data_IF_270951079832
#
_entry.id   IF_270951079832
#
_cell.length_a   1.000
_cell.length_b   1.000
_cell.length_c   1.000
_cell.angle_alpha   90.00
_cell.angle_beta   90.00
_cell.angle_gamma   90.00
#
_symmetry.space_group_name_H-M   'P 1'
#
loop_
_entity.id
_entity.type
_entity.pdbx_description
1 polymer ?
#
# COMPACT_ATOMS: atom_id res chain seq x y z
N UNK A 1 -8.95 21.47 -30.31
CA UNK A 1 -8.27 21.36 -28.79
C UNK A 1 -8.47 19.84 -27.54
N UNK A 2 -9.68 20.46 -27.95
CA UNK A 2 -10.32 19.19 -26.82
C UNK A 2 -10.39 17.62 -27.19
N UNK A 3 -10.57 17.60 -28.69
CA UNK A 3 -10.07 15.90 -29.14
C UNK A 3 -8.56 15.62 -28.93
N UNK A 4 -7.76 16.52 -28.97
CA UNK A 4 -6.25 15.99 -28.71
C UNK A 4 -6.23 15.65 -27.44
N UNK A 5 -6.40 16.43 -26.47
CA UNK A 5 -6.59 15.85 -25.16
C UNK A 5 -7.64 14.59 -24.49
N UNK A 6 -8.27 14.44 -25.49
CA UNK A 6 -8.69 13.15 -24.91
C UNK A 6 -8.11 11.95 -25.60
N UNK A 7 -7.38 12.19 -26.83
CA UNK A 7 -6.62 10.87 -27.35
C UNK A 7 -5.50 10.72 -26.44
N UNK A 8 -5.05 11.87 -26.26
CA UNK A 8 -3.43 11.72 -24.83
C UNK A 8 -3.86 11.06 -23.91
N UNK A 9 -4.72 11.32 -23.37
CA UNK A 9 -5.74 10.46 -22.00
C UNK A 9 -5.94 9.21 -22.58
N UNK A 10 -6.82 8.78 -23.63
CA UNK A 10 -7.02 7.59 -23.67
C UNK A 10 -5.47 6.50 -24.31
N UNK A 11 -4.58 6.98 -24.89
CA UNK A 11 -3.25 6.02 -24.88
C UNK A 11 -2.81 6.11 -23.62
N UNK A 12 -2.59 7.05 -22.99
CA UNK A 12 -1.99 7.31 -21.28
C UNK A 12 -3.21 5.93 -20.35
N UNK A 13 -4.06 6.07 -20.71
CA UNK A 13 -4.84 4.51 -19.89
C UNK A 13 -4.01 3.43 -20.79
N UNK A 14 -4.16 3.06 -22.09
CA UNK A 14 -3.74 1.89 -22.64
C UNK A 14 -2.69 1.67 -22.41
N UNK A 15 -1.14 2.33 -22.53
CA UNK A 15 -0.18 2.49 -21.72
C UNK A 15 0.23 2.11 -20.49
N UNK A 16 -0.86 2.41 -19.31
CA UNK A 16 -0.45 1.83 -18.15
C UNK A 16 -1.34 0.40 -17.80
N UNK A 17 -2.18 0.16 -18.40
CA UNK A 17 -2.97 -0.93 -18.28
C UNK A 17 -1.77 -2.00 -19.13
N UNK A 18 -1.67 -2.19 -20.16
CA UNK A 18 -0.19 -2.79 -21.17
C UNK A 18 1.08 -3.30 -20.08
N UNK A 19 0.96 -2.11 -19.06
CA UNK A 19 2.32 -1.91 -17.97
C UNK A 19 1.92 -2.45 -16.58
N UNK A 20 0.85 -2.98 -16.47
CA UNK A 20 0.24 -3.53 -15.16
C UNK A 20 0.73 -4.61 -15.63
N UNK A 21 -0.47 -4.97 -17.00
CA UNK A 21 -0.27 -6.63 -17.43
C UNK A 21 1.34 -7.37 -17.48
N UNK A 22 2.16 -6.16 -18.36
CA UNK A 22 3.73 -6.75 -17.89
C UNK A 22 4.29 -7.18 -16.56
N UNK A 23 3.91 -6.42 -15.63
CA UNK A 23 4.19 -6.62 -13.97
C UNK A 23 3.64 -7.34 -13.79
N UNK A 24 2.05 -7.88 -14.22
CA UNK A 24 1.86 -8.76 -13.07
C UNK A 24 2.39 -10.36 -13.76
N UNK A 25 2.68 -10.21 -15.33
CA UNK A 25 3.28 -11.52 -15.78
C UNK A 25 5.03 -11.97 -15.51
N UNK A 26 5.49 -10.34 -14.96
CA UNK A 26 6.95 -10.55 -14.41
C UNK A 26 7.10 -11.14 -12.89
N UNK A 27 6.05 -10.92 -12.12
CA UNK A 27 6.14 -11.01 -10.73
C UNK A 27 5.73 -12.36 -10.53
N UNK A 28 4.18 -12.97 -11.42
CA UNK A 28 4.29 -14.16 -11.53
C UNK A 28 5.43 -14.94 -11.66
N UNK A 29 6.57 -14.46 -12.16
CA UNK A 29 7.77 -15.16 -12.85
C UNK A 29 8.85 -15.01 -11.86
N UNK A 30 8.80 -13.97 -10.90
CA UNK A 30 9.76 -14.06 -10.20
C UNK A 30 9.33 -14.50 -8.83
N UNK A 31 10.35 -15.49 -8.56
CA UNK A 31 10.26 -16.04 -7.41
C UNK A 31 11.19 -16.98 -6.98
N UNK A 32 11.87 -17.21 -6.02
CA UNK A 32 12.83 -18.50 -5.70
C UNK A 32 12.72 -19.39 -5.78
N UNK A 33 11.41 -20.62 -6.06
CA UNK A 33 10.93 -21.45 -7.37
C UNK A 33 10.77 -20.51 -8.80
N UNK A 34 11.70 -21.50 -9.54
CA UNK A 34 11.95 -20.95 -11.12
C UNK A 34 10.84 -22.38 -11.92
N UNK A 35 9.59 -21.47 -12.22
CA UNK A 35 8.07 -21.88 -12.52
C UNK A 35 8.10 -21.39 -14.62
N UNK A 36 8.50 -22.91 -14.67
CA UNK A 36 8.47 -22.45 -16.88
C UNK A 36 7.13 -21.72 -16.78
N UNK A 37 6.96 -20.73 -18.02
CA UNK A 37 5.81 -20.53 -18.33
C UNK A 37 5.18 -21.29 -18.81
N UNK A 38 5.73 -22.34 -19.52
CA UNK A 38 4.87 -24.37 -19.96
C UNK A 38 3.68 -24.18 -18.76
N UNK A 39 4.17 -24.00 -17.98
CA UNK A 39 3.82 -24.93 -16.55
C UNK A 39 1.96 -23.75 -16.26
N UNK A 40 2.94 -22.74 -16.35
CA UNK A 40 1.60 -21.61 -15.45
C UNK A 40 0.22 -21.99 -16.73
N UNK A 41 0.18 -22.31 -17.72
CA UNK A 41 -0.94 -22.35 -18.64
C UNK A 41 -1.85 -23.87 -18.17
N UNK A 42 -0.76 -25.17 -18.15
CA UNK A 42 -1.71 -26.00 -17.79
C UNK A 42 -2.02 -25.63 -15.89
N UNK A 43 -1.40 -25.60 -15.22
CA UNK A 43 -1.67 -24.82 -13.94
C UNK A 43 -3.11 -23.96 -13.74
N UNK A 44 -3.29 -23.21 -14.28
CA UNK A 44 -4.41 -22.66 -14.72
C UNK A 44 -5.59 -22.80 -14.66
N UNK A 45 -5.02 -23.61 -16.16
CA UNK A 45 -6.66 -24.37 -17.15
C UNK A 45 -6.50 -25.85 -16.71
N UNK A 46 -5.66 -26.59 -15.92
CA UNK A 46 -5.89 -28.34 -15.30
C UNK A 46 -6.80 -28.17 -14.61
N UNK A 47 -7.88 -29.14 -14.62
CA UNK A 47 -8.93 -29.41 -13.17
C UNK A 47 -8.54 -30.82 -13.01
N UNK A 48 -7.66 -31.73 -13.58
CA UNK A 48 -7.37 -32.90 -13.76
C UNK A 48 -5.80 -32.98 -12.57
N UNK A 49 -5.42 -34.34 -11.62
CA UNK A 49 -4.62 -34.35 -10.46
C UNK A 49 -3.39 -33.91 -11.66
N UNK A 50 -2.68 -33.03 -10.85
CA UNK A 50 -1.19 -32.74 -11.59
C UNK A 50 -0.19 -33.62 -10.77
N UNK A 51 0.93 -33.69 -11.35
CA UNK A 51 1.80 -34.24 -11.03
C UNK A 51 2.32 -33.36 -9.67
N UNK A 52 3.19 -34.08 -8.66
CA UNK A 52 3.24 -33.37 -7.41
C UNK A 52 3.69 -32.07 -7.52
N UNK A 53 5.17 -32.19 -8.38
CA UNK A 53 5.45 -31.10 -8.45
C UNK A 53 5.13 -29.57 -9.63
N UNK A 54 4.06 -29.78 -9.68
CA UNK A 54 3.21 -29.02 -10.54
C UNK A 54 1.91 -28.43 -9.60
N UNK A 55 2.02 -29.62 -8.99
CA UNK A 55 0.59 -28.59 -7.07
C UNK A 55 1.49 -27.81 -6.46
N UNK A 56 2.80 -27.93 -6.38
CA UNK A 56 3.91 -27.41 -5.70
C UNK A 56 3.97 -25.84 -5.65
N UNK A 57 3.76 -26.05 -7.33
CA UNK A 57 4.06 -25.07 -8.20
C UNK A 57 2.72 -23.88 -8.10
N UNK A 58 1.40 -24.67 -8.00
CA UNK A 58 0.02 -24.01 -7.78
C UNK A 58 -0.30 -23.44 -6.37
N UNK A 59 0.42 -24.01 -5.48
CA UNK A 59 0.13 -23.34 -4.47
C UNK A 59 1.24 -22.11 -4.35
N UNK A 60 1.97 -22.38 -4.67
CA UNK A 60 2.98 -20.90 -4.56
C UNK A 60 2.43 -19.84 -5.23
N UNK A 61 1.59 -20.12 -6.37
CA UNK A 61 1.13 -19.00 -7.16
C UNK A 61 0.02 -18.91 -6.94
N UNK A 62 -1.03 -19.89 -6.30
CA UNK A 62 -2.24 -18.78 -5.58
C UNK A 62 -2.28 -18.56 -4.07
N UNK A 63 -1.18 -19.16 -3.66
CA UNK A 63 -1.21 -18.99 -2.10
C UNK A 63 -0.51 -17.78 -1.80
N UNK A 64 0.78 -17.89 -2.19
CA UNK A 64 1.79 -17.26 -1.67
C UNK A 64 1.70 -15.77 -3.11
N UNK A 65 1.64 -16.09 -4.98
CA UNK A 65 2.25 -14.95 -5.47
C UNK A 65 0.98 -14.28 -5.83
N UNK A 66 -0.09 -14.68 -6.29
CA UNK A 66 -1.26 -13.73 -6.52
C UNK A 66 -2.00 -12.91 -5.23
N UNK A 67 -1.76 -13.43 -4.34
CA UNK A 67 -2.24 -12.22 -3.00
C UNK A 67 -1.17 -10.96 -3.17
N UNK A 68 0.23 -11.94 -2.91
CA UNK A 68 1.10 -10.22 -2.53
C UNK A 68 1.14 -9.59 -3.72
N UNK A 69 0.85 -10.02 -5.45
CA UNK A 69 0.74 -8.88 -6.25
C UNK A 69 -0.45 -8.51 -6.43
N UNK A 70 -1.58 -8.72 -5.78
CA UNK A 70 -3.15 -8.11 -5.48
C UNK A 70 -2.63 -7.14 -4.39
N UNK A 71 -2.29 -7.05 -3.23
CA UNK A 71 -2.30 -6.49 -2.22
C UNK A 71 -0.76 -5.37 -2.78
N UNK A 72 0.09 -5.90 -3.46
CA UNK A 72 1.31 -4.69 -4.11
C UNK A 72 0.37 -3.42 -5.07
N UNK A 73 -0.75 -4.19 -5.69
CA UNK A 73 -1.84 -3.52 -6.34
C UNK A 73 -2.16 -2.49 -6.08
N UNK A 74 -3.24 -3.10 -5.43
CA UNK A 74 -4.03 -2.28 -3.81
C UNK A 74 -3.55 -1.40 -3.51
N UNK A 75 -2.12 -1.52 -2.33
CA UNK A 75 -1.76 -1.04 -1.68
C UNK A 75 -0.68 0.49 -2.57
N UNK A 76 -0.42 -0.02 -3.44
CA UNK A 76 -0.10 1.15 -4.51
C UNK A 76 -1.33 1.86 -5.11
N UNK A 77 -2.38 1.63 -5.38
CA UNK A 77 -3.45 2.42 -5.94
C UNK A 77 -3.92 3.10 -4.77
N UNK A 78 -3.81 2.84 -3.32
CA UNK A 78 -4.39 3.77 -2.88
C UNK A 78 -3.67 4.08 -2.18
N UNK A 79 -2.27 4.21 -2.22
CA UNK A 79 -1.68 5.26 -2.43
C UNK A 79 -1.41 6.85 -3.53
N UNK A 80 -1.52 6.39 -4.78
CA UNK A 80 -1.80 6.60 -5.73
C UNK A 80 -2.94 7.86 -5.75
N UNK A 81 -4.17 7.14 -5.10
CA UNK A 81 -5.39 8.26 -4.72
C UNK A 81 -5.21 8.99 -3.69
N UNK A 82 -4.80 8.84 -2.55
CA UNK A 82 -4.03 9.25 -1.72
C UNK A 82 -3.45 10.52 -1.82
N UNK A 83 -1.91 10.29 -2.61
CA UNK A 83 -1.55 11.40 -3.28
C UNK A 83 -2.00 12.12 -3.72
N UNK A 84 -2.81 12.00 -4.73
CA UNK A 84 -4.09 13.32 -5.74
C UNK A 84 -4.49 13.76 -4.72
N UNK A 85 -5.50 13.46 -4.06
CA UNK A 85 -6.07 13.99 -2.53
C UNK A 85 -5.60 14.47 -1.83
N UNK A 86 -4.37 14.60 -1.26
CA UNK A 86 -3.50 15.46 -0.75
C UNK A 86 -2.88 16.29 -1.47
N UNK A 87 -2.57 16.16 -2.65
CA UNK A 87 -2.18 17.63 -3.64
C UNK A 87 -3.11 18.55 -4.14
N UNK A 88 -4.28 18.40 -4.27
CA UNK A 88 -5.68 18.47 -4.76
C UNK A 88 -6.11 19.44 -3.05
N UNK A 89 -5.94 18.53 -2.15
CA UNK A 89 -6.17 19.73 -1.16
C UNK A 89 -5.57 20.71 -0.93
N UNK A 90 -4.38 20.36 -0.50
CA UNK A 90 -3.02 21.41 -0.06
C UNK A 90 -2.70 22.09 -1.23
N UNK A 91 -3.20 22.31 -2.05
CA UNK A 91 -2.89 22.69 -3.45
C UNK A 91 -1.30 22.70 -3.88
N UNK A 92 -1.02 21.92 -3.18
CA UNK A 92 0.91 21.56 -3.63
C UNK A 92 0.91 20.31 -4.09
N UNK A 93 1.79 20.62 -5.28
CA UNK A 93 2.09 19.07 -5.96
C UNK A 93 3.29 18.18 -5.31
N UNK A 94 3.94 18.93 -4.60
CA UNK A 94 4.84 18.32 -3.84
C UNK A 94 4.36 17.78 -2.12
N UNK A 95 3.16 17.86 -2.20
CA UNK A 95 2.11 17.24 -1.01
C UNK A 95 2.67 15.49 -1.17
N UNK A 96 2.44 15.00 -0.24
CA UNK A 96 2.91 13.63 0.21
C UNK A 96 2.06 13.13 1.79
N UNK A 97 1.14 11.82 1.28
CA UNK A 97 0.25 11.61 2.38
C UNK A 97 1.09 11.13 3.69
N UNK A 98 2.07 10.88 3.44
CA UNK A 98 2.73 10.02 4.88
C UNK A 98 3.70 11.10 5.84
N UNK A 99 3.66 12.68 5.35
CA UNK A 99 3.58 14.04 6.15
C UNK A 99 2.86 14.26 7.34
N UNK A 100 1.70 13.19 7.23
CA UNK A 100 0.49 13.74 8.67
C UNK A 100 0.65 12.68 10.21
N UNK A 101 2.31 12.05 9.86
CA UNK A 101 2.40 10.93 11.35
C UNK A 101 1.86 9.94 11.12
N UNK A 102 1.14 9.69 10.04
CA UNK A 102 -0.08 8.25 9.65
C UNK A 102 1.17 7.18 9.71
N UNK A 103 2.69 7.12 9.40
CA UNK A 103 3.22 6.10 9.18
C UNK A 103 3.88 5.83 10.30
N UNK A 104 4.43 7.25 11.02
CA UNK A 104 4.90 6.59 12.81
C UNK A 104 3.85 6.12 13.95
N UNK A 105 2.46 6.54 13.14
CA UNK A 105 1.66 6.00 14.22
C UNK A 105 1.20 4.38 13.91
N UNK A 106 1.48 4.07 12.30
CA UNK A 106 1.05 2.71 11.80
C UNK A 106 2.19 1.77 12.57
N UNK A 107 3.71 2.42 12.21
CA UNK A 107 4.55 1.68 12.89
C UNK A 107 4.69 1.36 14.64
N UNK A 108 4.61 2.57 15.14
CA UNK A 108 4.25 2.32 16.79
C UNK A 108 3.14 1.36 17.15
N UNK A 109 1.91 1.33 16.27
CA UNK A 109 0.56 0.44 16.60
C UNK A 109 1.58 -1.05 16.48
N UNK A 110 2.30 -1.12 15.41
CA UNK A 110 2.36 -2.04 14.84
C UNK A 110 3.83 -3.07 15.83
N UNK A 111 4.87 -2.19 16.72
CA UNK A 111 5.17 -2.73 17.58
C UNK A 111 4.73 -2.65 18.77
N UNK A 112 3.74 -2.20 19.05
CA UNK A 112 2.91 -2.53 20.11
C UNK A 112 2.12 -4.00 20.20
N UNK A 113 1.69 -4.37 19.54
CA UNK A 113 0.83 -5.32 19.07
C UNK A 113 1.87 -6.63 18.76
N UNK A 114 3.17 -6.19 18.72
CA UNK A 114 4.29 -7.35 18.68
C UNK A 114 4.54 -7.54 20.18
N UNK A 115 4.87 -6.15 20.87
CA UNK A 115 5.34 -6.74 22.44
C UNK A 115 3.90 -7.13 23.02
N UNK A 116 3.16 -6.71 22.53
CA UNK A 116 1.79 -7.34 23.71
C UNK A 116 1.18 -8.94 23.42
N UNK A 117 2.56 -9.41 22.47
CA UNK A 117 2.11 -10.88 21.62
C UNK A 117 0.78 -10.93 21.01
N UNK A 118 -0.06 -9.51 20.62
CA UNK A 118 -1.05 -10.21 19.34
C UNK A 118 -0.49 -10.19 18.19
N UNK A 119 0.60 -10.36 17.81
CA UNK A 119 1.31 -10.92 16.36
C UNK A 119 1.19 -12.39 16.35
N UNK A 120 0.33 -13.08 17.13
CA UNK A 120 0.22 -14.58 17.15
C UNK A 120 -1.71 -14.71 16.70
N UNK A 121 -2.30 -13.96 16.66
CA UNK A 121 -3.65 -13.45 16.06
C UNK A 121 -3.78 -12.79 14.69
N UNK A 122 -4.42 -14.26 13.75
CA UNK A 122 -4.34 -13.39 12.18
C UNK A 122 -5.08 -11.96 12.35
N UNK A 123 -4.05 -10.89 11.70
CA UNK A 123 -4.38 -9.86 11.56
C UNK A 123 -4.30 -8.84 13.18
N UNK A 124 -3.79 -9.15 13.56
CA UNK A 124 -3.36 -8.63 15.31
C UNK A 124 -3.04 -7.16 15.03
N UNK A 125 -1.65 -7.45 14.15
CA UNK A 125 -0.50 -6.35 13.54
C UNK A 125 -1.28 -5.46 13.22
N UNK A 126 -2.27 -5.61 11.93
CA UNK A 126 -2.55 -4.68 10.83
C UNK A 126 -3.85 -3.90 11.39
N UNK A 127 -4.28 -4.38 12.70
CA UNK A 127 -5.33 -3.29 13.65
C UNK A 127 -4.69 -2.59 14.16
N UNK A 128 -3.75 -2.91 15.03
CA UNK A 128 -3.63 -2.19 15.99
C UNK A 128 -2.40 -0.69 14.98
N UNK A 129 -1.89 -1.21 13.43
CA UNK A 129 -1.35 -0.11 12.92
C UNK A 129 -2.09 0.59 12.45
N UNK A 130 -3.35 -0.04 12.17
CA UNK A 130 -4.63 0.77 11.32
C UNK A 130 -5.19 1.46 12.62
N UNK A 131 -5.18 1.05 13.87
CA UNK A 131 -5.67 2.06 14.86
C UNK A 131 -4.45 3.12 15.34
N UNK A 132 -3.44 2.80 15.40
CA UNK A 132 -2.62 3.40 15.61
C UNK A 132 -2.23 4.78 15.01
N UNK A 133 -2.39 4.50 13.62
CA UNK A 133 -2.64 5.79 12.69
C UNK A 133 -3.63 6.46 12.52
N UNK A 134 -4.95 6.06 12.52
CA UNK A 134 -6.16 6.72 13.08
C UNK A 134 -5.58 7.22 14.17
N UNK A 135 -5.31 7.35 15.46
CA UNK A 135 -5.01 8.05 16.58
C UNK A 135 -3.92 8.83 16.40
N UNK A 136 -3.47 8.65 15.06
CA UNK A 136 -2.24 9.88 15.35
C UNK A 136 -3.20 11.09 14.63
N UNK A 137 -3.34 10.32 13.07
CA UNK A 137 -4.18 11.23 12.99
C UNK A 137 -5.39 12.52 13.17
N UNK A 138 -6.27 11.79 14.06
CA UNK A 138 -7.09 12.39 15.25
C UNK A 138 -6.12 13.44 16.07
N UNK A 139 -5.09 12.90 16.67
CA UNK A 139 -4.32 13.48 17.16
C UNK A 139 -3.76 14.77 16.72
N UNK A 140 -2.91 14.96 15.30
CA UNK A 140 -2.75 15.45 14.61
C UNK A 140 -3.76 16.56 14.38
N UNK A 141 -4.69 16.40 13.25
CA UNK A 141 -6.01 17.05 13.30
C UNK A 141 -6.29 18.10 14.79
N UNK A 142 -6.41 17.45 16.17
CA UNK A 142 -7.02 18.26 16.82
C UNK A 142 -5.58 19.25 17.23
N UNK A 143 -4.92 19.18 17.33
CA UNK A 143 -3.46 19.95 17.94
C UNK A 143 -3.34 21.18 16.81
N UNK A 144 -3.62 21.09 15.54
CA UNK A 144 -3.28 22.01 14.33
C UNK A 144 -4.66 22.90 14.27
N UNK A 145 -5.67 22.92 14.80
CA UNK A 145 -6.71 23.66 14.81
C UNK A 145 -6.20 24.59 15.78
N UNK A 146 -6.74 25.79 15.05
CA UNK A 146 -6.35 27.10 15.36
C UNK A 146 -7.94 27.81 15.03
N UNK A 147 -8.64 28.54 16.24
CA UNK A 147 -9.66 29.23 15.95
C UNK A 147 -10.56 29.03 15.01
N UNK A 148 -11.29 27.18 15.79
CA UNK A 148 -11.94 26.62 14.46
C UNK A 148 -11.22 26.26 13.09
N UNK A 149 -10.64 27.09 12.58
CA UNK A 149 -9.38 26.60 11.08
C UNK A 149 -8.48 25.93 11.41
N UNK A 150 -7.75 25.23 10.30
CA UNK A 150 -6.63 24.94 10.50
C UNK A 150 -5.68 24.77 9.30
N UNK A 151 -4.89 25.99 9.47
CA UNK A 151 -3.85 26.65 8.72
C UNK A 151 -3.36 25.25 8.27
N UNK A 152 -3.09 25.04 6.79
CA UNK A 152 -2.34 23.71 6.21
C UNK A 152 -0.80 23.75 6.83
N UNK A 153 0.05 24.85 6.79
CA UNK A 153 1.49 24.52 7.52
C UNK A 153 1.35 24.54 9.32
N UNK A 154 0.29 24.96 10.01
CA UNK A 154 0.71 24.10 10.93
C UNK A 154 -0.18 22.53 10.88
N UNK A 155 -0.53 22.40 10.40
CA UNK A 155 -1.23 21.05 10.26
C UNK A 155 0.25 19.80 9.78
N UNK A 156 1.09 20.72 8.35
CA UNK A 156 2.58 20.24 8.16
C UNK A 156 3.08 20.16 9.43
N UNK A 157 3.67 20.71 10.19
CA UNK A 157 4.73 21.17 10.91
C UNK A 157 4.07 19.70 12.25
N UNK A 158 2.81 20.24 12.78
CA UNK A 158 2.60 19.04 13.78
C UNK A 158 2.45 17.52 13.43
N UNK A 159 2.47 17.51 12.25
CA UNK A 159 2.53 16.06 11.41
C UNK A 159 3.99 15.68 11.65
N UNK A 160 5.32 16.37 11.11
CA UNK A 160 6.52 16.46 11.63
C UNK A 160 7.13 16.05 12.60
N UNK A 161 6.60 17.10 13.56
CA UNK A 161 6.70 16.55 15.17
C UNK A 161 6.19 15.47 15.48
N UNK A 162 4.89 14.90 15.38
CA UNK A 162 4.43 13.64 16.05
C UNK A 162 4.93 12.90 15.23
N UNK A 163 5.35 12.58 13.88
CA UNK A 163 5.92 11.51 14.03
C UNK A 163 7.88 11.12 14.26
N UNK A 164 8.04 12.19 14.70
CA UNK A 164 9.78 12.44 15.27
C UNK A 164 9.63 12.06 16.49
N UNK A 165 8.25 12.62 17.15
CA UNK A 165 8.14 11.66 18.74
C UNK A 165 7.71 9.95 18.48
N UNK A 166 6.83 9.52 17.34
CA UNK A 166 6.95 8.61 17.44
C UNK A 166 8.06 7.69 17.28
N UNK A 167 8.75 7.83 15.90
CA UNK A 167 9.96 7.44 15.83
C UNK A 167 10.99 6.90 17.39
N UNK A 168 11.16 7.97 17.85
CA UNK A 168 12.11 8.33 19.23
C UNK A 168 10.90 7.00 20.02
N UNK A 169 9.79 6.92 20.37
CA UNK A 169 9.32 5.93 21.03
C UNK A 169 9.27 4.95 20.66
N UNK A 170 9.49 4.48 19.07
CA UNK A 170 9.86 3.02 18.57
C UNK A 170 11.18 2.50 18.87
N UNK A 171 12.04 3.19 18.93
CA UNK A 171 13.44 3.34 19.53
C UNK A 171 14.00 2.69 20.55
N UNK A 172 13.06 3.39 21.79
CA UNK A 172 13.28 2.75 22.97
C UNK A 172 13.27 1.41 23.46
#
# INVERSE_FOLDING_TARGET
MMVQRFGLKLTGFIILFILIFFVIVFSIKSGSAKIPLSHLFNILFSTASLPDHMENSRVIIFDIRLPRIVMGLAGGGVLAVAGVAFQSLLRNPLADPYILGVSGGAALGGVLAIMLKWSSFKGGVQLFAFTGALATILFVYYISRVNGRIPKYKMLLSGVIVNTFLSALIML
#
